data_IF_946512386417
#
_entry.id   IF_946512386417
#
_cell.length_a   1.000
_cell.length_b   1.000
_cell.length_c   1.000
_cell.angle_alpha   90.00
_cell.angle_beta   90.00
_cell.angle_gamma   90.00
#
_symmetry.space_group_name_H-M   'P 1'
#
loop_
_entity.id
_entity.type
_entity.pdbx_description
1 polymer ?
#
# COMPACT_ATOMS: atom_id res chain seq x y z
N UNK A 1 21.22 -7.14 -9.25
CA UNK A 1 19.67 -7.20 -8.89
C UNK A 1 19.06 -8.82 -9.58
N UNK A 2 17.81 -9.40 -8.98
CA UNK A 2 17.27 -10.57 -9.18
C UNK A 2 16.89 -10.53 -10.74
N UNK A 3 16.94 -11.26 -11.48
CA UNK A 3 16.68 -10.94 -12.82
C UNK A 3 15.10 -12.17 -12.80
N UNK A 4 15.68 -13.37 -12.81
CA UNK A 4 14.27 -14.39 -12.41
C UNK A 4 15.04 -15.75 -11.36
N UNK A 5 13.64 -16.28 -11.31
CA UNK A 5 13.86 -17.26 -10.08
C UNK A 5 13.24 -18.79 -10.92
N UNK A 6 13.56 -19.50 -10.59
CA UNK A 6 13.84 -20.91 -10.26
C UNK A 6 12.96 -21.67 -9.27
N UNK A 7 11.98 -21.61 -8.94
CA UNK A 7 11.72 -22.20 -7.47
C UNK A 7 11.78 -24.04 -7.01
N UNK A 8 11.60 -24.47 -8.24
CA UNK A 8 11.16 -25.77 -8.09
C UNK A 8 12.71 -26.82 -7.59
N UNK A 9 12.29 -28.23 -7.07
CA UNK A 9 13.37 -28.51 -6.54
C UNK A 9 13.76 -28.57 -5.06
N UNK A 10 14.80 -29.68 -4.81
CA UNK A 10 15.60 -28.86 -3.49
C UNK A 10 16.58 -27.51 -3.45
N UNK A 11 16.76 -27.63 -4.42
CA UNK A 11 18.27 -26.33 -4.78
C UNK A 11 17.15 -25.72 -5.25
N UNK A 12 17.05 -23.76 -5.51
CA UNK A 12 16.46 -23.05 -5.93
C UNK A 12 17.39 -22.53 -6.91
N UNK A 13 17.04 -21.61 -7.81
CA UNK A 13 18.20 -20.82 -8.37
C UNK A 13 17.85 -19.55 -8.91
N UNK A 14 18.37 -18.59 -8.40
CA UNK A 14 18.37 -17.13 -9.02
C UNK A 14 19.32 -16.59 -9.67
N UNK A 15 18.82 -16.06 -11.08
CA UNK A 15 19.63 -15.38 -12.13
C UNK A 15 19.67 -13.83 -11.68
N UNK A 16 20.72 -13.36 -11.56
CA UNK A 16 21.46 -11.94 -11.10
C UNK A 16 22.14 -11.70 -11.87
N UNK A 17 22.09 -10.23 -12.00
CA UNK A 17 23.07 -9.40 -12.61
C UNK A 17 24.31 -9.50 -12.20
N UNK A 18 24.48 -10.74 -11.57
CA UNK A 18 26.38 -10.68 -10.84
C UNK A 18 25.95 -12.29 -11.26
N UNK A 19 25.60 -13.03 -11.67
CA UNK A 19 25.82 -14.32 -11.91
C UNK A 19 24.52 -15.42 -11.29
N UNK A 20 24.60 -16.37 -11.58
CA UNK A 20 23.22 -17.68 -11.12
C UNK A 20 23.95 -17.47 -9.42
N UNK A 21 22.91 -17.60 -8.66
CA UNK A 21 23.07 -18.25 -7.10
C UNK A 21 22.02 -19.40 -6.73
N UNK A 22 22.60 -20.11 -5.97
CA UNK A 22 22.06 -21.63 -5.72
C UNK A 22 21.83 -22.00 -4.00
N UNK A 23 20.46 -22.32 -3.92
CA UNK A 23 20.14 -21.87 -2.35
C UNK A 23 19.23 -23.05 -2.09
N UNK A 24 19.39 -23.44 -0.72
CA UNK A 24 18.14 -24.45 -0.46
C UNK A 24 16.84 -23.72 -0.05
N UNK A 25 16.91 -22.63 0.84
CA UNK A 25 15.82 -21.85 0.90
C UNK A 25 16.05 -20.51 0.32
N UNK A 26 14.79 -19.50 0.21
CA UNK A 26 14.57 -18.20 -0.39
C UNK A 26 13.86 -17.61 0.10
N UNK A 27 13.80 -16.48 1.15
CA UNK A 27 13.17 -15.69 1.10
C UNK A 27 13.16 -14.10 0.51
N UNK A 28 11.47 -14.13 0.28
CA UNK A 28 10.93 -13.11 -0.97
C UNK A 28 10.54 -12.15 0.29
N UNK A 29 11.14 -10.92 0.11
CA UNK A 29 10.78 -10.02 0.70
C UNK A 29 11.00 -8.77 0.06
N UNK A 30 10.24 -8.80 -1.25
CA UNK A 30 9.93 -7.87 -2.03
C UNK A 30 8.97 -6.77 -1.74
N UNK A 31 8.37 -6.51 -0.83
CA UNK A 31 7.25 -5.41 -0.68
C UNK A 31 6.06 -5.22 -1.23
N UNK A 32 5.44 -4.14 -1.10
CA UNK A 32 4.14 -3.51 -1.99
C UNK A 32 4.29 -2.53 -1.98
N UNK A 33 4.35 -1.95 -3.15
CA UNK A 33 4.03 -0.40 -3.40
C UNK A 33 2.58 0.44 -3.45
N UNK A 34 2.98 1.52 -3.59
CA UNK A 34 1.53 1.89 -3.25
C UNK A 34 0.60 2.23 -4.47
N UNK A 35 -0.46 2.01 -5.00
CA UNK A 35 -0.97 2.40 -6.49
C UNK A 35 -1.08 3.88 -6.61
N UNK A 36 -0.61 4.52 -7.26
CA UNK A 36 -0.39 5.82 -7.93
C UNK A 36 -1.80 6.69 -8.50
N UNK A 37 -2.10 7.88 -8.59
CA UNK A 37 -3.09 8.62 -8.88
C UNK A 37 -3.01 8.57 -10.45
N UNK A 38 -1.19 8.36 -10.98
CA UNK A 38 -0.90 8.57 -11.85
C UNK A 38 -1.03 9.65 -13.08
N UNK A 39 -0.76 11.13 -12.14
CA UNK A 39 -0.79 12.47 -12.66
C UNK A 39 0.59 13.14 -12.82
N UNK A 40 0.69 13.86 -13.30
CA UNK A 40 1.94 14.62 -13.68
C UNK A 40 2.33 15.19 -12.43
N UNK A 41 3.65 15.56 -12.01
CA UNK A 41 4.33 15.82 -10.58
C UNK A 41 4.05 14.62 -9.65
N UNK A 42 3.56 13.53 -9.33
CA UNK A 42 2.95 12.96 -7.80
C UNK A 42 4.49 12.56 -7.66
N UNK A 43 5.34 12.03 -8.47
CA UNK A 43 6.94 11.43 -7.87
C UNK A 43 7.55 12.25 -7.35
N UNK A 44 7.69 14.02 -8.05
CA UNK A 44 8.29 14.62 -7.27
C UNK A 44 7.94 15.37 -5.94
N UNK A 45 6.23 15.18 -5.56
CA UNK A 45 5.52 15.70 -4.96
C UNK A 45 6.12 14.74 -3.73
N UNK A 46 6.07 13.50 -3.47
CA UNK A 46 6.53 12.50 -2.57
C UNK A 46 7.08 13.25 -1.55
N UNK A 47 6.43 13.66 -0.22
CA UNK A 47 7.14 14.23 0.84
C UNK A 47 7.15 15.73 0.85
N UNK A 48 6.59 16.02 0.17
CA UNK A 48 6.31 17.35 -0.68
C UNK A 48 4.81 17.55 -0.85
N UNK A 49 3.92 17.04 0.62
CA UNK A 49 2.20 17.21 0.15
C UNK A 49 1.67 15.99 -0.96
N UNK A 50 2.60 14.96 -1.59
CA UNK A 50 2.12 13.92 -1.38
C UNK A 50 2.43 12.91 -0.75
N UNK A 51 1.52 12.31 -0.16
CA UNK A 51 1.61 10.56 0.75
C UNK A 51 1.43 9.40 0.77
N UNK A 52 1.63 8.00 1.14
CA UNK A 52 0.84 6.68 1.40
C UNK A 52 0.62 6.39 2.40
N UNK A 53 0.56 6.88 3.64
CA UNK A 53 0.85 6.66 4.81
C UNK A 53 0.26 7.62 5.47
N UNK A 54 -1.34 7.47 6.40
CA UNK A 54 -1.85 8.64 7.24
C UNK A 54 -0.93 8.55 8.52
N UNK A 55 -0.84 6.81 9.63
CA UNK A 55 -0.40 6.57 10.19
C UNK A 55 0.95 7.25 10.16
N UNK A 56 1.68 7.06 9.46
CA UNK A 56 3.17 7.81 9.20
C UNK A 56 3.54 9.25 9.33
N UNK A 57 2.43 9.91 8.32
CA UNK A 57 3.23 11.37 8.01
C UNK A 57 2.00 12.41 8.68
N UNK A 58 0.69 11.73 9.01
CA UNK A 58 -0.58 12.61 9.38
C UNK A 58 -0.63 13.47 10.23
N UNK A 59 0.79 13.36 11.29
CA UNK A 59 1.26 14.41 12.14
C UNK A 59 1.84 15.85 11.16
N UNK A 60 2.52 15.47 10.38
CA UNK A 60 3.37 17.16 10.04
C UNK A 60 2.17 17.93 9.17
N UNK A 61 0.77 17.32 9.30
CA UNK A 61 -0.77 18.04 8.68
C UNK A 61 -1.32 18.37 10.01
N UNK A 62 -1.02 18.31 11.31
CA UNK A 62 -1.56 18.72 12.56
C UNK A 62 -2.53 20.61 12.08
N UNK A 63 -3.22 20.35 12.75
CA UNK A 63 -4.29 21.64 12.06
C UNK A 63 -4.00 22.18 10.57
N UNK A 64 -3.98 21.46 9.51
CA UNK A 64 -3.80 21.30 8.22
C UNK A 64 -5.48 21.00 7.42
N UNK A 65 -5.63 21.35 6.51
CA UNK A 65 -6.44 20.72 5.35
C UNK A 65 -5.61 19.96 4.41
N UNK A 66 -6.47 18.33 4.64
CA UNK A 66 -5.96 17.39 3.79
C UNK A 66 -6.42 16.73 2.70
N UNK A 67 -6.78 16.09 1.90
CA UNK A 67 -7.19 15.67 0.85
C UNK A 67 -6.77 13.92 0.98
N UNK A 68 -7.60 12.99 0.98
CA UNK A 68 -7.90 11.49 0.89
C UNK A 68 -8.11 10.67 -0.81
N UNK A 69 -7.47 10.47 -1.48
CA UNK A 69 -8.07 10.11 -2.66
C UNK A 69 -8.28 8.24 -2.44
N UNK A 70 -9.60 8.19 -2.14
CA UNK A 70 -10.05 6.74 -2.44
C UNK A 70 -11.29 6.40 -1.73
N UNK A 71 -11.68 4.85 -1.39
CA UNK A 71 -13.02 5.34 -0.69
C UNK A 71 -13.07 3.94 -0.15
N UNK A 72 -11.60 2.53 -0.40
CA UNK A 72 -12.00 1.32 0.41
C UNK A 72 -11.68 1.66 1.51
N UNK A 73 -11.53 0.57 2.75
CA UNK A 73 -10.63 0.55 3.93
C UNK A 73 -9.92 1.30 4.05
N UNK A 74 -8.75 1.09 3.66
CA UNK A 74 -7.33 2.05 3.72
C UNK A 74 -7.96 3.27 3.53
N UNK A 75 -8.38 4.14 2.71
CA UNK A 75 -9.19 5.51 3.13
C UNK A 75 -10.20 5.57 4.38
N UNK A 76 -10.66 5.49 4.54
CA UNK A 76 -11.86 5.13 5.21
C UNK A 76 -10.91 5.40 7.23
N UNK A 77 -10.17 3.94 7.22
CA UNK A 77 -9.19 4.23 8.67
C UNK A 77 -8.13 5.59 8.52
N UNK A 78 -7.58 5.93 7.01
CA UNK A 78 -6.39 7.09 7.01
C UNK A 78 -7.51 8.43 7.17
N UNK A 79 -8.86 8.38 7.16
CA UNK A 79 -9.66 9.48 7.38
C UNK A 79 -9.83 9.71 8.66
N UNK A 80 -10.49 8.18 9.39
CA UNK A 80 -10.35 8.41 10.92
C UNK A 80 -9.16 8.85 11.81
N UNK A 81 -7.82 8.69 11.00
CA UNK A 81 -6.83 8.96 11.76
C UNK A 81 -6.58 10.59 11.67
N UNK A 82 -6.84 11.18 10.29
CA UNK A 82 -6.23 12.15 10.11
C UNK A 82 -7.28 13.07 10.58
N UNK A 83 -8.48 12.81 10.45
CA UNK A 83 -10.06 13.72 11.26
C UNK A 83 -9.43 13.88 12.60
N UNK A 84 -8.72 13.00 13.51
CA UNK A 84 -8.30 13.65 15.01
C UNK A 84 -7.41 14.86 14.83
N UNK A 85 -6.65 14.93 14.08
CA UNK A 85 -5.19 15.72 13.47
C UNK A 85 -5.65 16.67 13.11
N UNK A 86 -5.97 17.10 11.99
CA UNK A 86 -6.14 18.02 10.95
C UNK A 86 -7.48 18.54 10.76
N UNK A 87 -7.13 20.12 10.91
CA UNK A 87 -8.25 20.87 10.66
C UNK A 87 -9.43 20.77 9.78
N UNK A 88 -9.23 19.89 8.81
CA UNK A 88 -10.23 19.31 7.88
C UNK A 88 -9.97 18.22 7.32
N UNK A 89 -10.50 17.39 6.69
CA UNK A 89 -10.17 16.57 5.55
C UNK A 89 -11.21 16.47 4.52
N UNK A 90 -10.82 16.09 3.82
CA UNK A 90 -11.83 16.26 2.55
C UNK A 90 -11.30 14.89 1.63
N UNK A 91 -12.17 13.94 1.57
CA UNK A 91 -12.31 12.19 1.20
C UNK A 91 -13.12 12.92 -0.56
N UNK A 92 -12.09 12.39 -1.20
CA UNK A 92 -12.21 12.18 -3.05
C UNK A 92 -12.72 11.43 -3.48
N UNK A 93 -14.12 10.89 -3.97
CA UNK A 93 -14.14 9.10 -3.93
C UNK A 93 -14.94 8.94 -5.21
N UNK A 94 -14.50 8.51 -6.31
CA UNK A 94 -14.81 8.26 -7.62
C UNK A 94 -16.63 7.75 -7.76
N UNK A 95 -16.80 7.30 -6.97
CA UNK A 95 -18.25 6.70 -6.43
C UNK A 95 -18.80 7.65 -5.89
N UNK A 96 -20.30 7.56 -5.37
CA UNK A 96 -21.61 8.17 -4.71
C UNK A 96 -21.56 7.44 -3.27
N UNK A 97 -20.39 6.45 -2.68
CA UNK A 97 -20.73 5.62 -1.69
C UNK A 97 -19.27 5.40 -1.47
N UNK A 98 -18.61 5.17 -0.37
CA UNK A 98 -17.79 4.00 0.33
C UNK A 98 -17.97 2.82 0.35
N UNK A 99 -16.73 1.87 -0.34
CA UNK A 99 -16.68 0.69 -0.15
C UNK A 99 -16.46 0.24 0.38
N UNK A 100 -16.09 1.21 2.05
CA UNK A 100 -15.26 0.74 2.73
C UNK A 100 -16.46 -0.37 3.72
N UNK A 101 -16.00 -0.74 4.72
CA UNK A 101 -16.97 -1.75 5.49
C UNK A 101 -18.04 -0.97 6.33
N UNK A 102 -19.00 -1.31 6.71
CA UNK A 102 -19.77 -0.19 7.46
C UNK A 102 -19.63 0.21 8.67
N UNK A 103 -18.93 -0.24 9.62
CA UNK A 103 -17.90 -0.03 10.39
C UNK A 103 -17.15 1.54 10.99
N UNK A 104 -16.72 2.03 9.05
CA UNK A 104 -16.62 2.93 9.08
C UNK A 104 -17.29 4.66 8.84
N UNK A 105 -18.54 3.80 8.39
CA UNK A 105 -19.77 4.57 7.24
C UNK A 105 -20.04 5.96 8.55
N UNK A 106 -19.92 5.61 9.91
CA UNK A 106 -20.99 6.31 10.46
C UNK A 106 -20.23 7.47 11.22
N UNK A 107 -19.00 6.77 11.91
CA UNK A 107 -17.78 7.65 12.46
C UNK A 107 -17.26 9.07 11.31
N UNK A 108 -17.35 8.15 9.95
CA UNK A 108 -16.87 9.61 9.16
C UNK A 108 -17.78 10.33 9.08
N UNK A 109 -19.81 10.13 8.79
CA UNK A 109 -20.52 10.68 8.49
C UNK A 109 -20.32 11.49 9.73
N UNK A 110 -20.08 11.38 11.10
CA UNK A 110 -20.68 12.44 12.07
C UNK A 110 -19.33 13.64 12.64
N UNK A 111 -18.06 13.07 11.88
CA UNK A 111 -16.79 13.84 11.63
C UNK A 111 -16.84 15.20 11.47
N UNK A 112 -17.02 15.84 11.93
CA UNK A 112 -17.15 17.31 11.49
C UNK A 112 -16.64 18.09 10.86
N UNK A 113 -15.40 17.92 10.63
CA UNK A 113 -14.03 18.05 9.83
C UNK A 113 -13.52 17.15 8.71
N UNK A 114 -14.55 16.24 8.56
CA UNK A 114 -14.71 15.25 6.87
C UNK A 114 -15.90 16.01 6.32
N UNK A 115 -15.16 16.05 4.91
CA UNK A 115 -16.13 16.59 3.80
C UNK A 115 -15.89 15.46 2.63
N UNK A 116 -17.18 14.84 2.29
CA UNK A 116 -17.16 14.23 0.93
C UNK A 116 -17.09 14.49 -0.62
N UNK A 117 -16.02 14.60 -1.23
CA UNK A 117 -16.60 14.67 -2.98
C UNK A 117 -16.78 13.46 -3.51
N UNK A 118 -17.76 13.14 -3.54
CA UNK A 118 -18.28 12.43 -4.75
C UNK A 118 -18.17 12.22 -5.76
N UNK A 119 -18.09 11.04 -6.47
CA UNK A 119 -18.51 11.02 -8.14
C UNK A 119 -16.86 11.72 -8.28
N UNK A 120 -16.24 11.99 -8.00
CA UNK A 120 -14.38 12.80 -8.21
C UNK A 120 -13.79 12.26 -8.45
N UNK A 121 -12.48 12.81 -9.32
CA UNK A 121 -11.32 11.83 -9.07
C UNK A 121 -10.49 13.08 -9.06
N UNK A 122 -9.13 13.14 -8.86
CA UNK A 122 -7.88 13.64 -8.55
C UNK A 122 -7.23 14.21 -9.95
N UNK A 123 -7.33 14.95 -11.20
CA UNK A 123 -6.67 14.73 -12.19
C UNK A 123 -5.73 15.82 -12.24
N UNK A 124 -5.19 16.75 -10.99
CA UNK A 124 -4.00 17.81 -11.37
C UNK A 124 -3.60 17.75 -9.90
N UNK A 125 -2.45 18.01 -9.47
CA UNK A 125 -1.84 18.51 -8.39
C UNK A 125 -1.72 20.05 -8.85
N UNK A 126 -2.03 21.03 -7.55
CA UNK A 126 -1.23 22.31 -7.61
C UNK A 126 -0.52 22.42 -6.57
N UNK A 127 1.08 22.75 -7.02
CA UNK A 127 1.96 23.19 -6.43
C UNK A 127 2.91 24.72 -6.87
N UNK A 128 3.80 24.73 -5.46
CA UNK A 128 5.05 25.20 -5.99
C UNK A 128 6.22 24.69 -5.59
N UNK A 129 7.14 25.15 -4.58
CA UNK A 129 7.94 23.73 -3.73
C UNK A 129 7.17 22.67 -3.27
N UNK A 130 5.89 22.57 -2.90
CA UNK A 130 4.69 21.65 -2.18
C UNK A 130 3.59 21.72 -2.95
N UNK A 131 2.90 20.73 -2.69
CA UNK A 131 1.43 20.66 -3.18
C UNK A 131 0.70 22.23 -2.00
N UNK A 132 -0.17 22.98 -3.11
CA UNK A 132 -1.16 24.22 -2.64
C UNK A 132 -2.45 23.86 -2.74
N UNK A 133 -2.58 22.52 -3.43
CA UNK A 133 -4.24 22.51 -4.07
C UNK A 133 -4.13 21.13 -4.59
N UNK A 134 -5.21 21.22 -5.34
CA UNK A 134 -5.51 20.03 -6.48
C UNK A 134 -6.90 20.42 -7.46
N UNK A 135 -6.92 19.54 -8.48
CA UNK A 135 -7.75 19.77 -9.26
C UNK A 135 -8.70 18.83 -9.30
N UNK A 136 -9.94 18.73 -9.14
CA UNK A 136 -10.82 17.89 -9.10
C UNK A 136 -11.76 17.92 -10.34
N UNK A 137 -12.05 16.64 -11.15
CA UNK A 137 -12.92 16.58 -12.08
C UNK A 137 -14.33 15.32 -11.76
N UNK A 138 -15.37 15.97 -12.02
CA UNK A 138 -16.64 14.88 -11.52
C UNK A 138 -16.82 13.93 -12.12
N UNK A 139 -17.01 12.58 -11.89
CA UNK A 139 -16.99 11.77 -13.21
C UNK A 139 -17.88 11.33 -14.06
N UNK A 140 -19.34 11.95 -13.48
CA UNK A 140 -20.63 12.08 -13.79
C UNK A 140 -20.86 13.24 -14.68
N UNK A 141 -20.21 14.06 -14.47
CA UNK A 141 -20.97 15.86 -15.13
C UNK A 141 -19.76 16.04 -15.87
N UNK A 142 -18.34 15.78 -15.79
CA UNK A 142 -17.45 15.89 -16.19
C UNK A 142 -17.16 17.88 -16.06
N UNK A 143 -17.44 18.22 -14.57
CA UNK A 143 -17.22 19.69 -14.06
C UNK A 143 -15.95 19.73 -13.56
N UNK A 144 -14.93 20.79 -14.03
CA UNK A 144 -13.96 20.52 -12.76
C UNK A 144 -13.76 21.42 -11.84
N UNK A 145 -13.14 21.10 -10.92
CA UNK A 145 -13.26 22.02 -9.49
C UNK A 145 -11.79 22.46 -8.88
N UNK A 146 -11.46 23.41 -8.58
CA UNK A 146 -10.17 23.29 -7.88
C UNK A 146 -10.68 23.77 -6.40
N UNK A 147 -9.64 22.99 -5.10
CA UNK A 147 -9.61 22.76 -4.22
C UNK A 147 -7.60 23.12 -3.16
N UNK A 148 -8.25 24.09 -2.18
CA UNK A 148 -6.96 24.56 -1.76
C UNK A 148 -6.38 23.53 -0.32
N UNK A 149 -5.58 22.45 -0.34
CA UNK A 149 -4.81 21.54 0.61
C UNK A 149 -3.42 22.06 0.80
N UNK A 150 -3.38 21.15 2.34
CA UNK A 150 -1.47 21.70 2.29
C UNK A 150 -1.36 20.15 2.29
N UNK A 151 -1.82 18.64 1.63
CA UNK A 151 -1.39 17.84 1.15
C UNK A 151 -2.52 16.56 1.06
N UNK A 152 -2.29 15.95 0.66
CA UNK A 152 -2.87 14.56 -0.33
C UNK A 152 -2.06 13.40 0.26
N UNK A 153 -3.05 12.49 0.79
CA UNK A 153 -3.20 11.21 1.19
C UNK A 153 -3.46 10.16 0.09
N UNK A 154 -2.58 9.66 -0.39
CA UNK A 154 -3.21 8.26 -2.00
C UNK A 154 -3.03 7.04 -1.01
N UNK A 155 -4.85 6.63 -0.91
CA UNK A 155 -5.20 5.45 -0.34
C UNK A 155 -6.03 4.49 -1.29
N UNK A 156 -5.77 4.24 -2.76
CA UNK A 156 -6.04 3.69 -3.17
C UNK A 156 -5.91 2.17 -3.74
N UNK A 157 -5.30 1.80 -2.45
CA UNK A 157 -4.67 0.58 -2.80
C UNK A 157 -3.32 0.26 -2.80
N UNK A 158 -2.82 -0.80 -2.85
CA UNK A 158 -1.12 -1.43 -2.97
C UNK A 158 -1.20 -2.21 -3.80
N UNK A 159 -0.10 -2.75 -4.42
CA UNK A 159 0.48 -3.54 -6.00
C UNK A 159 1.68 -4.45 -5.13
N UNK A 160 1.06 -5.51 -4.29
CA UNK A 160 2.78 -6.26 -4.23
C UNK A 160 3.66 -6.56 -5.55
N UNK A 161 5.00 -6.66 -4.80
CA UNK A 161 6.20 -6.69 -5.90
C UNK A 161 6.22 -8.40 -6.10
N UNK A 162 5.48 -8.99 -6.16
CA UNK A 162 5.30 -10.83 -7.00
C UNK A 162 5.34 -11.17 -7.63
N UNK A 163 5.48 -10.06 -9.28
CA UNK A 163 6.08 -10.33 -10.68
C UNK A 163 6.90 -11.36 -10.52
N UNK A 164 8.15 -11.83 -9.86
CA UNK A 164 8.94 -12.70 -10.22
C UNK A 164 8.53 -13.96 -10.07
N UNK A 165 7.80 -14.14 -8.99
CA UNK A 165 7.26 -15.42 -8.29
C UNK A 165 5.83 -16.04 -8.87
N UNK A 166 4.73 -15.16 -9.09
CA UNK A 166 3.32 -15.26 -9.42
C UNK A 166 3.00 -16.51 -9.73
N UNK A 167 3.60 -16.49 -10.93
CA UNK A 167 3.41 -17.87 -11.79
C UNK A 167 3.88 -19.25 -11.26
N UNK A 168 4.94 -19.05 -10.07
CA UNK A 168 5.42 -20.20 -8.89
C UNK A 168 4.74 -20.54 -7.66
N UNK A 169 4.44 -19.49 -7.04
CA UNK A 169 3.77 -19.48 -5.53
C UNK A 169 2.34 -19.20 -5.79
N UNK A 170 1.28 -19.43 -5.00
CA UNK A 170 0.00 -19.30 -4.86
C UNK A 170 -0.03 -17.43 -4.50
N UNK A 171 -0.62 -17.36 -4.82
CA UNK A 171 -1.05 -15.82 -4.61
C UNK A 171 -2.66 -15.70 -4.67
N UNK A 172 -2.41 -14.57 -3.74
CA UNK A 172 -4.20 -13.99 -3.64
C UNK A 172 -5.23 -13.32 -5.37
N UNK A 173 -6.27 -13.29 -5.28
CA UNK A 173 -6.82 -11.91 -6.32
C UNK A 173 -6.05 -11.28 -6.59
N UNK A 174 -5.62 -10.48 -5.57
CA UNK A 174 -5.12 -8.83 -5.24
C UNK A 174 -3.15 -8.70 -5.32
N UNK A 175 -2.90 -10.69 -5.72
CA UNK A 175 -1.61 -10.67 -6.13
C UNK A 175 -0.72 -10.94 -4.85
N UNK A 176 -0.85 -10.90 -3.65
CA UNK A 176 -0.31 -11.15 -2.34
C UNK A 176 0.27 -12.42 -2.19
N UNK A 177 1.35 -13.01 -2.13
CA UNK A 177 1.64 -14.14 -2.00
C UNK A 177 0.93 -14.99 -0.71
N UNK A 178 0.64 -16.13 -1.23
CA UNK A 178 -0.37 -16.94 0.14
C UNK A 178 0.91 -17.07 1.41
N UNK A 179 1.30 -16.67 2.33
CA UNK A 179 1.34 -17.23 3.72
C UNK A 179 0.72 -16.80 5.00
N UNK A 180 1.37 -18.08 5.66
CA UNK A 180 1.00 -17.76 7.14
C UNK A 180 1.45 -17.32 7.71
N UNK A 181 1.55 -16.95 9.55
CA UNK A 181 2.34 -16.92 10.09
C UNK A 181 3.55 -17.39 10.27
N UNK A 182 3.61 -18.74 10.12
CA UNK A 182 4.94 -19.48 9.53
C UNK A 182 5.82 -18.65 8.90
N UNK A 183 5.45 -17.76 7.59
CA UNK A 183 5.66 -17.38 6.74
C UNK A 183 6.03 -18.59 5.16
N UNK A 184 5.95 -19.83 5.62
CA UNK A 184 6.01 -20.55 4.70
C UNK A 184 4.72 -20.24 3.28
N UNK A 185 5.58 -20.37 2.24
CA UNK A 185 5.07 -20.40 0.70
C UNK A 185 4.10 -22.07 0.82
N UNK A 186 3.02 -22.33 -0.51
CA UNK A 186 3.01 -23.56 -0.78
C UNK A 186 4.19 -24.49 -1.65
N UNK A 187 5.33 -23.70 -1.52
CA UNK A 187 6.64 -23.94 -2.41
C UNK A 187 7.32 -24.20 -0.84
N UNK A 188 8.03 -25.61 -0.58
CA UNK A 188 9.20 -26.03 0.41
C UNK A 188 10.04 -25.20 0.18
N UNK A 189 10.74 -24.92 1.60
CA UNK A 189 12.05 -24.15 1.83
C UNK A 189 11.79 -22.75 1.24
N UNK A 190 10.67 -22.01 0.66
CA UNK A 190 10.10 -20.74 0.24
C UNK A 190 9.18 -20.05 1.06
N UNK A 191 9.94 -18.92 1.47
CA UNK A 191 9.41 -18.37 2.99
C UNK A 191 9.05 -16.89 2.05
N UNK A 192 7.80 -16.23 2.25
CA UNK A 192 7.28 -14.59 1.76
C UNK A 192 7.19 -13.94 3.30
N UNK A 193 7.75 -12.89 3.35
CA UNK A 193 7.84 -11.54 4.49
C UNK A 193 7.27 -10.31 4.03
N UNK A 194 7.18 -9.75 5.01
CA UNK A 194 6.66 -8.39 4.91
C UNK A 194 5.30 -8.06 4.54
N UNK A 195 4.97 -6.91 3.74
CA UNK A 195 4.17 -6.63 2.63
C UNK A 195 3.82 -7.31 1.49
N UNK A 196 4.85 -7.86 0.92
CA UNK A 196 4.11 -8.76 -0.11
C UNK A 196 3.27 -9.99 -0.02
N UNK A 197 3.14 -10.33 1.37
CA UNK A 197 2.40 -11.64 1.04
C UNK A 197 1.11 -11.23 2.15
N UNK A 198 -0.17 -11.97 1.97
CA UNK A 198 -1.27 -11.76 2.73
C UNK A 198 -0.93 -11.90 4.38
N UNK A 199 -1.86 -10.55 4.84
CA UNK A 199 -1.45 -10.12 6.38
C UNK A 199 -2.39 -9.02 6.77
N UNK A 200 -3.11 -8.92 7.62
CA UNK A 200 -3.89 -7.71 7.90
C UNK A 200 -3.28 -6.49 8.23
N UNK A 201 -2.38 -6.54 8.61
CA UNK A 201 -1.41 -5.01 8.95
C UNK A 201 0.28 -5.22 8.37
N UNK A 202 0.21 -3.56 7.11
CA UNK A 202 1.76 -3.57 6.72
C UNK A 202 2.46 -2.54 7.16
N UNK A 203 3.33 -2.95 8.16
CA UNK A 203 4.04 -1.50 9.05
C UNK A 203 5.44 -2.05 8.71
N UNK A 204 6.38 -1.51 9.13
CA UNK A 204 7.77 -1.95 9.35
C UNK A 204 7.68 -2.81 10.16
N UNK A 205 7.47 -2.94 11.30
CA UNK A 205 7.68 -3.73 12.55
C UNK A 205 6.75 -5.02 12.49
N UNK A 206 5.79 -5.12 11.76
CA UNK A 206 5.51 -6.36 11.13
C UNK A 206 6.05 -7.33 9.92
N UNK A 207 6.74 -6.21 9.03
CA UNK A 207 7.92 -6.64 8.29
C UNK A 207 9.19 -7.45 8.87
N UNK A 208 10.01 -6.96 9.94
CA UNK A 208 10.90 -7.16 10.92
C UNK A 208 10.25 -8.76 11.62
N UNK A 209 9.26 -8.53 12.10
CA UNK A 209 8.67 -9.51 12.77
C UNK A 209 8.83 -11.00 11.88
N UNK A 210 7.78 -10.65 10.62
CA UNK A 210 8.07 -11.83 9.64
C UNK A 210 9.22 -12.48 9.08
N UNK A 211 10.40 -11.71 8.92
CA UNK A 211 12.25 -11.84 8.90
C UNK A 211 12.37 -12.80 9.76
N UNK A 212 12.57 -12.53 11.24
CA UNK A 212 12.85 -13.34 11.80
C UNK A 212 12.27 -14.29 12.13
N UNK A 213 10.69 -14.70 11.78
CA UNK A 213 9.98 -16.13 12.12
C UNK A 213 10.69 -16.62 10.64
N UNK A 214 10.40 -16.36 9.55
CA UNK A 214 10.83 -16.89 8.46
C UNK A 214 12.39 -17.29 8.71
N UNK A 215 13.43 -16.82 9.46
CA UNK A 215 15.31 -17.21 9.55
C UNK A 215 15.11 -18.54 10.51
N UNK A 216 14.01 -18.44 11.68
CA UNK A 216 13.67 -19.62 12.41
C UNK A 216 12.51 -20.79 11.24
N UNK A 217 11.91 -20.80 10.71
CA UNK A 217 11.29 -21.99 10.13
C UNK A 217 12.68 -22.20 9.23
N UNK A 218 13.16 -21.36 7.95
CA UNK A 218 14.40 -21.90 7.50
C UNK A 218 15.57 -22.57 7.84
N UNK A 219 15.92 -22.74 9.19
CA UNK A 219 16.77 -23.30 9.69
C UNK A 219 15.97 -24.56 10.29
N UNK A 220 14.89 -24.51 10.68
CA UNK A 220 14.31 -26.02 10.60
C UNK A 220 13.92 -26.74 9.42
N UNK A 221 13.89 -26.21 8.64
CA UNK A 221 13.92 -27.13 6.69
C UNK A 221 15.19 -27.22 6.31
N UNK A 222 15.99 -26.51 6.86
CA UNK A 222 17.54 -26.70 6.57
C UNK A 222 17.98 -27.91 7.52
N UNK A 223 17.99 -27.78 8.90
CA UNK A 223 18.15 -29.10 9.17
C UNK A 223 17.51 -30.76 9.74
N UNK A 224 16.33 -30.56 8.47
CA UNK A 224 15.73 -31.52 7.70
C UNK A 224 14.52 -31.76 8.39
N UNK A 225 14.00 -30.91 9.39
CA UNK A 225 12.38 -31.43 9.93
C UNK A 225 11.57 -29.96 8.88
N UNK A 226 10.60 -31.03 8.22
CA UNK A 226 9.38 -30.55 7.52
C UNK A 226 8.28 -30.43 8.51
#
# INVERSE_FOLDING_TARGET
>A
EVLSLDLSGTVKKAETSEGPLLARTIVLATGAGPRELGIEGEQELIGKGVNYCAACDGMFYKNKTVVIAGGGNTAAADALILSRICKKVIVVHRRDTLRATKIYHEPLMKAENVEFRWDSEIIELLHDEKVIGIRLRNVKTGEETTLACDGVFVSIGRKPSSELVKDQVEVDPAGYIIADESTRTNIPGVFAVGDVRTKALRQVVTAVADGATAVHYAEEYLAGGM
#
